data_IF_291256417662
#
_entry.id   IF_291256417662
#
_cell.length_a   1.000
_cell.length_b   1.000
_cell.length_c   1.000
_cell.angle_alpha   90.00
_cell.angle_beta   90.00
_cell.angle_gamma   90.00
#
_symmetry.space_group_name_H-M   'P 1'
#
loop_
_entity.id
_entity.type
_entity.pdbx_description
1 polymer ?
#
# COMPACT_ATOMS: atom_id res chain seq x y z
N UNK A 1 24.01 -13.34 25.28
CA UNK A 1 25.37 -12.28 25.42
C UNK A 1 25.58 -11.56 24.34
N UNK A 2 25.08 -10.27 24.33
CA UNK A 2 25.28 -9.50 22.82
C UNK A 2 26.67 -9.03 23.13
N UNK A 3 28.11 -8.91 22.51
CA UNK A 3 28.81 -8.72 22.23
C UNK A 3 28.69 -7.22 21.67
N UNK A 4 28.69 -5.95 22.62
CA UNK A 4 29.35 -4.64 22.69
C UNK A 4 30.23 -4.83 21.95
N UNK A 5 30.65 -3.91 21.22
CA UNK A 5 32.00 -3.44 20.02
C UNK A 5 31.90 -2.02 21.05
N UNK A 6 33.02 -2.26 21.49
CA UNK A 6 33.47 -0.69 22.63
C UNK A 6 33.85 0.32 21.63
N UNK A 7 33.54 1.61 21.92
CA UNK A 7 34.05 2.55 20.72
C UNK A 7 35.29 2.82 21.00
N UNK A 8 36.34 2.53 19.98
CA UNK A 8 37.42 2.72 20.74
C UNK A 8 37.93 4.23 20.52
N UNK A 9 37.33 5.18 19.78
CA UNK A 9 37.67 6.82 19.94
C UNK A 9 36.65 7.37 21.02
N UNK A 10 36.12 6.78 21.86
CA UNK A 10 35.49 7.41 22.93
C UNK A 10 35.78 7.07 24.23
N UNK A 11 36.00 8.33 25.64
CA UNK A 11 35.93 8.20 26.90
C UNK A 11 35.62 6.61 27.15
N UNK A 12 35.80 6.17 28.64
CA UNK A 12 35.10 5.45 29.22
C UNK A 12 33.64 5.21 29.34
N UNK A 13 33.37 6.47 30.41
CA UNK A 13 32.02 6.76 29.74
C UNK A 13 30.83 6.60 29.03
N UNK A 14 31.45 6.48 27.22
CA UNK A 14 30.84 6.52 26.53
C UNK A 14 30.98 5.14 26.00
N UNK A 15 31.91 4.47 26.49
CA UNK A 15 32.56 3.22 25.67
C UNK A 15 31.58 2.22 25.48
N UNK A 16 30.52 1.89 25.82
CA UNK A 16 29.36 1.19 25.76
C UNK A 16 28.28 1.44 25.17
N UNK A 17 28.22 3.07 25.07
CA UNK A 17 26.84 3.50 24.78
C UNK A 17 26.23 3.71 23.25
N UNK A 18 25.25 2.98 22.79
CA UNK A 18 25.04 2.98 21.49
C UNK A 18 24.28 3.57 20.79
N UNK A 19 23.58 4.75 21.70
CA UNK A 19 22.96 5.95 21.41
C UNK A 19 23.57 7.46 20.74
N UNK A 20 23.46 7.33 19.85
CA UNK A 20 24.86 8.28 19.10
C UNK A 20 24.48 10.14 19.86
N UNK A 21 23.15 10.05 20.06
CA UNK A 21 22.66 11.33 20.57
C UNK A 21 23.21 11.73 22.38
N UNK A 22 23.60 10.82 22.45
CA UNK A 22 23.96 11.01 23.99
C UNK A 22 25.90 11.38 24.16
N UNK A 23 26.63 10.78 23.27
CA UNK A 23 28.00 11.01 22.68
C UNK A 23 28.25 12.55 22.42
N UNK A 24 29.17 13.32 22.68
CA UNK A 24 29.66 14.31 22.64
C UNK A 24 29.77 14.36 20.78
N UNK A 25 29.94 15.13 19.93
CA UNK A 25 29.85 15.54 18.27
C UNK A 25 32.01 14.88 17.98
N UNK A 26 32.97 15.01 19.29
CA UNK A 26 33.99 15.02 18.85
C UNK A 26 34.61 13.85 18.45
N UNK A 27 33.28 12.59 19.54
CA UNK A 27 33.98 11.08 19.27
C UNK A 27 32.85 10.21 18.72
N UNK A 28 32.09 11.01 17.77
CA UNK A 28 31.14 10.60 16.62
C UNK A 28 32.19 10.31 15.42
N UNK A 29 31.98 9.16 14.88
CA UNK A 29 32.94 8.78 13.92
C UNK A 29 31.90 10.28 12.63
N UNK A 30 32.73 10.97 12.06
CA UNK A 30 31.99 12.00 10.82
C UNK A 30 31.63 11.25 9.71
N UNK A 31 32.24 10.18 9.67
CA UNK A 31 31.94 9.65 8.28
C UNK A 31 30.60 8.20 8.29
N UNK A 32 29.32 9.60 8.66
CA UNK A 32 28.32 8.66 8.47
C UNK A 32 28.01 7.43 6.94
N UNK A 33 27.85 6.69 7.65
CA UNK A 33 27.57 5.38 5.90
C UNK A 33 26.48 6.21 5.03
N UNK A 34 26.66 6.62 4.35
CA UNK A 34 26.14 6.99 3.17
C UNK A 34 25.09 5.99 3.20
N UNK A 35 23.74 5.70 3.65
CA UNK A 35 22.43 4.64 3.58
C UNK A 35 23.10 4.20 1.89
N UNK A 36 22.49 2.68 2.04
CA UNK A 36 21.88 1.91 0.94
C UNK A 36 21.79 3.06 -0.57
N UNK A 37 22.36 3.27 -1.36
CA UNK A 37 21.88 4.61 -2.31
C UNK A 37 20.84 4.01 -3.34
N UNK A 38 20.41 3.16 -2.84
CA UNK A 38 18.81 2.42 -4.11
C UNK A 38 18.36 2.30 -3.12
N UNK A 39 16.69 3.08 -3.76
CA UNK A 39 15.50 3.42 -3.24
C UNK A 39 15.18 1.81 -3.32
N UNK A 40 14.36 1.30 -1.94
CA UNK A 40 14.12 -0.08 -2.38
C UNK A 40 12.49 -0.34 -3.38
N UNK A 41 11.81 0.66 -3.40
CA UNK A 41 10.54 1.41 -4.02
C UNK A 41 10.70 1.04 -5.57
N UNK A 42 11.91 0.95 -5.86
CA UNK A 42 12.24 1.48 -7.50
C UNK A 42 11.30 -0.01 -8.69
N UNK A 43 11.55 -0.79 -7.80
CA UNK A 43 10.34 -1.76 -8.31
C UNK A 43 9.12 -1.76 -8.47
N UNK A 44 8.76 -1.24 -6.95
CA UNK A 44 6.98 -0.61 -7.15
C UNK A 44 6.28 0.31 -7.78
N UNK A 45 7.42 1.29 -8.06
CA UNK A 45 7.10 2.43 -8.69
C UNK A 45 6.54 1.60 -10.55
N UNK A 46 7.10 1.03 -11.23
CA UNK A 46 6.68 -0.17 -12.60
C UNK A 46 5.44 -0.75 -12.03
N UNK A 47 4.85 -1.08 -11.59
CA UNK A 47 3.52 -1.73 -11.43
C UNK A 47 2.12 -1.08 -12.26
N UNK A 48 2.50 -0.75 -13.59
CA UNK A 48 1.23 -0.28 -14.22
C UNK A 48 0.14 -1.59 -14.04
N UNK A 49 0.14 -2.51 -14.50
CA UNK A 49 -0.52 -3.25 -13.63
C UNK A 49 -1.67 -3.83 -12.75
N UNK A 50 -1.25 -3.10 -11.64
CA UNK A 50 -1.49 -2.76 -10.24
C UNK A 50 -2.56 -1.81 -10.52
N UNK A 51 -1.78 -0.85 -10.59
CA UNK A 51 -3.34 0.13 -11.54
C UNK A 51 -4.22 0.10 -11.90
N UNK A 52 -4.10 -0.47 -13.03
CA UNK A 52 -4.81 -1.19 -14.17
C UNK A 52 -5.88 -1.97 -13.69
N UNK A 53 -5.28 -3.15 -12.60
CA UNK A 53 -6.36 -3.75 -11.72
C UNK A 53 -7.32 -3.22 -11.03
N UNK A 54 -6.89 -2.41 -10.12
CA UNK A 54 -7.15 -1.71 -8.98
C UNK A 54 -8.65 -0.63 -9.61
N UNK A 55 -8.20 -0.35 -11.30
CA UNK A 55 -9.28 0.53 -11.92
C UNK A 55 -9.97 0.12 -12.07
N UNK A 56 -10.19 -1.42 -12.87
CA UNK A 56 -10.87 -2.52 -13.14
C UNK A 56 -11.74 -2.58 -11.99
N UNK A 57 -11.24 -3.09 -10.80
CA UNK A 57 -12.24 -3.30 -9.31
C UNK A 57 -13.10 -2.19 -9.06
N UNK A 58 -12.80 -1.05 -9.07
CA UNK A 58 -13.46 0.08 -8.78
C UNK A 58 -14.78 0.33 -9.54
N UNK A 59 -14.46 0.36 -10.65
CA UNK A 59 -15.48 -0.09 -11.99
C UNK A 59 -16.55 -1.15 -11.65
N UNK A 60 -15.51 -2.45 -11.22
CA UNK A 60 -16.63 -3.42 -11.11
C UNK A 60 -17.25 -3.38 -9.80
N UNK A 61 -17.22 -2.65 -8.81
CA UNK A 61 -18.17 -2.32 -7.72
C UNK A 61 -19.21 -1.49 -8.39
N UNK A 62 -19.38 -0.74 -9.47
CA UNK A 62 -20.87 0.42 -9.76
C UNK A 62 -21.91 -0.88 -10.63
N UNK A 63 -20.96 -2.17 -10.91
CA UNK A 63 -21.63 -3.06 -11.26
C UNK A 63 -23.16 -3.57 -10.64
N UNK A 64 -24.35 -3.47 -11.42
CA UNK A 64 -25.54 -4.32 -10.53
C UNK A 64 -25.43 -5.30 -11.47
N UNK A 65 -26.34 -6.70 -10.52
CA UNK A 65 -26.39 -7.63 -10.78
C UNK A 65 -27.85 -7.72 -12.16
N UNK A 66 -27.78 -8.35 -13.08
CA UNK A 66 -28.53 -8.80 -14.22
C UNK A 66 -29.63 -9.00 -13.45
N UNK A 67 -30.74 -8.25 -13.62
CA UNK A 67 -32.13 -8.80 -13.19
C UNK A 67 -32.72 -9.70 -13.86
N UNK A 68 -33.18 -10.86 -12.90
CA UNK A 68 -33.88 -12.21 -13.31
C UNK A 68 -34.95 -11.89 -13.62
N UNK A 69 -35.40 -12.59 -14.74
CA UNK A 69 -36.18 -12.40 -15.72
C UNK A 69 -37.01 -13.40 -15.55
N UNK A 70 -38.00 -13.77 -14.47
CA UNK A 70 -38.87 -14.86 -14.29
C UNK A 70 -40.43 -14.86 -15.15
N UNK A 71 -40.83 -15.96 -15.67
CA UNK A 71 -41.36 -16.22 -16.22
C UNK A 71 -43.02 -15.03 -15.50
N UNK A 72 -43.47 -14.96 -14.65
CA UNK A 72 -44.02 -14.13 -14.23
C UNK A 72 -43.64 -12.78 -14.02
N UNK A 73 -42.49 -12.24 -14.60
CA UNK A 73 -41.97 -10.98 -14.73
C UNK A 73 -42.49 -10.35 -16.04
N UNK A 74 -42.20 -11.06 -17.33
CA UNK A 74 -41.96 -11.57 -18.46
C UNK A 74 -44.35 -11.04 -18.84
N UNK A 75 -44.80 -12.10 -18.20
CA UNK A 75 -46.37 -11.91 -18.43
C UNK A 75 -46.86 -10.82 -17.38
N UNK A 76 -46.34 -10.06 -16.69
CA UNK A 76 -46.65 -8.70 -16.14
C UNK A 76 -46.17 -7.50 -17.15
N UNK A 77 -45.12 -7.72 -18.06
CA UNK A 77 -44.35 -6.91 -18.87
C UNK A 77 -45.70 -6.60 -19.99
N UNK A 78 -45.89 -8.03 -20.35
CA UNK A 78 -46.81 -8.01 -21.83
C UNK A 78 -47.92 -7.18 -21.35
N UNK A 79 -48.23 -7.49 -20.20
CA UNK A 79 -49.53 -6.91 -19.53
C UNK A 79 -49.83 -5.56 -19.80
N UNK A 80 -48.45 -5.03 -18.87
CA UNK A 80 -48.39 -3.37 -19.03
C UNK A 80 -48.65 -2.97 -20.64
N UNK A 81 -47.72 -3.35 -21.29
CA UNK A 81 -47.55 -3.12 -22.60
C UNK A 81 -48.85 -3.38 -23.49
N UNK A 82 -49.89 -4.07 -23.31
CA UNK A 82 -50.78 -4.28 -23.70
C UNK A 82 -52.01 -3.15 -23.44
N UNK A 83 -52.14 -3.01 -21.81
CA UNK A 83 -52.87 -1.72 -21.44
C UNK A 83 -52.06 -0.91 -22.31
N UNK A 84 -51.12 0.10 -22.17
CA UNK A 84 -50.69 1.04 -22.41
C UNK A 84 -50.66 0.92 -24.41
N UNK A 85 -50.95 0.31 -25.46
CA UNK A 85 -51.48 0.14 -26.65
C UNK A 85 -53.02 0.09 -26.61
N UNK A 86 -53.74 0.22 -26.01
CA UNK A 86 -55.33 -0.02 -25.68
C UNK A 86 -55.41 1.56 -25.31
N UNK A 87 -54.57 2.51 -25.04
CA UNK A 87 -55.18 3.36 -24.09
C UNK A 87 -54.14 4.51 -24.82
#
# INVERSE_FOLDING_TARGET
>A
MVNMIPNPNAPDEYKYETDYRKIPRKYLNPKIPQGRGKIKWQAFATLPQQFEILEQIIKDQNKIEKPLLTHDSLDNLDQIYQIKIQN
#
